data_IF_164270687356
#
_entry.id   IF_164270687356
#
_cell.length_a   1.000
_cell.length_b   1.000
_cell.length_c   1.000
_cell.angle_alpha   90.00
_cell.angle_beta   90.00
_cell.angle_gamma   90.00
#
_symmetry.space_group_name_H-M   'P 1'
#
loop_
_entity.id
_entity.type
_entity.pdbx_description
1 polymer ?
#
# COMPACT_ATOMS: atom_id res chain seq x y z
N UNK A 1 26.14 39.58 -60.72
CA UNK A 1 24.31 39.76 -61.35
C UNK A 1 24.77 38.32 -61.41
N UNK A 2 24.57 37.35 -60.91
CA UNK A 2 23.46 35.39 -61.51
C UNK A 2 23.19 35.35 -59.75
N UNK A 3 21.90 35.04 -59.63
CA UNK A 3 21.23 34.42 -58.99
C UNK A 3 21.20 32.84 -59.00
N UNK A 4 21.75 32.50 -58.19
CA UNK A 4 21.37 30.52 -58.45
C UNK A 4 20.03 30.76 -56.76
N UNK A 5 18.85 29.96 -57.29
CA UNK A 5 17.76 30.23 -56.32
C UNK A 5 17.81 28.46 -56.47
N UNK A 6 18.38 27.58 -55.11
CA UNK A 6 18.04 26.35 -54.60
C UNK A 6 16.68 26.17 -53.97
N UNK A 7 15.80 25.72 -54.27
CA UNK A 7 14.14 25.31 -53.43
C UNK A 7 14.54 24.01 -52.58
N UNK A 8 14.68 24.04 -51.50
CA UNK A 8 14.72 23.03 -50.65
C UNK A 8 13.61 22.57 -50.38
N UNK A 9 13.09 21.36 -50.78
CA UNK A 9 12.16 20.72 -50.63
C UNK A 9 11.93 19.96 -49.28
N UNK A 10 11.43 20.16 -48.32
CA UNK A 10 11.59 19.43 -46.89
C UNK A 10 10.67 18.36 -47.13
N UNK A 11 10.69 17.32 -47.14
CA UNK A 11 9.60 16.23 -46.73
C UNK A 11 9.41 15.80 -45.47
N UNK A 12 8.32 16.82 -44.61
CA UNK A 12 7.85 16.18 -43.44
C UNK A 12 7.23 15.18 -43.57
N UNK A 13 7.71 14.14 -42.75
CA UNK A 13 7.77 12.54 -42.63
C UNK A 13 6.90 12.91 -41.71
N UNK A 14 5.64 12.24 -42.00
CA UNK A 14 4.52 12.42 -40.73
C UNK A 14 4.79 10.59 -40.13
N UNK A 15 5.17 10.66 -38.89
CA UNK A 15 5.56 9.61 -37.66
C UNK A 15 4.09 9.25 -37.28
N UNK A 16 3.31 8.46 -37.98
CA UNK A 16 1.96 7.79 -37.40
C UNK A 16 2.72 6.67 -36.14
N UNK A 17 1.87 7.56 -35.07
CA UNK A 17 2.29 6.57 -33.40
C UNK A 17 1.15 5.69 -33.24
N UNK A 18 1.10 4.81 -33.66
CA UNK A 18 -0.08 3.42 -33.32
C UNK A 18 0.00 3.58 -32.35
N UNK A 19 -0.75 4.47 -31.05
CA UNK A 19 -1.16 3.89 -29.84
C UNK A 19 -1.57 3.18 -29.97
N UNK A 20 -1.62 1.73 -29.57
CA UNK A 20 -2.62 0.93 -29.79
C UNK A 20 -3.32 1.07 -28.23
N UNK A 21 -4.85 0.34 -28.09
CA UNK A 21 -5.93 0.68 -27.27
C UNK A 21 -5.40 0.04 -25.88
N UNK A 22 -4.85 1.17 -24.84
CA UNK A 22 -4.22 0.93 -23.22
C UNK A 22 -5.97 -0.19 -23.17
N UNK A 23 -5.72 -1.84 -22.47
CA UNK A 23 -6.50 -2.27 -21.94
C UNK A 23 -6.56 -1.76 -20.57
N UNK A 24 -7.84 -1.12 -19.88
CA UNK A 24 -8.14 -1.29 -19.22
C UNK A 24 -8.04 -2.90 -18.07
N UNK A 25 -7.66 -2.91 -17.20
CA UNK A 25 -7.78 -4.24 -16.31
C UNK A 25 -9.54 -3.90 -16.02
N UNK A 26 -9.98 -4.96 -16.00
CA UNK A 26 -11.41 -5.96 -15.50
C UNK A 26 -11.29 -5.74 -13.88
N UNK A 27 -12.35 -5.42 -13.63
CA UNK A 27 -12.96 -5.56 -12.21
C UNK A 27 -14.38 -6.77 -11.65
N UNK A 28 -14.36 -7.00 -10.32
CA UNK A 28 -15.78 -7.63 -10.33
C UNK A 28 -16.42 -7.28 -8.94
N UNK A 29 -17.79 -7.14 -8.70
CA UNK A 29 -17.99 -6.69 -7.93
C UNK A 29 -18.42 -8.06 -6.83
N UNK A 30 -17.59 -9.37 -7.01
CA UNK A 30 -18.21 -10.20 -6.61
C UNK A 30 -16.52 -11.31 -6.58
N UNK A 31 -16.30 -12.18 -5.96
CA UNK A 31 -15.55 -13.29 -6.28
C UNK A 31 -15.29 -14.10 -7.92
N UNK A 32 -16.63 -14.21 -8.60
CA UNK A 32 -16.37 -14.10 -9.78
C UNK A 32 -15.50 -13.48 -10.99
N UNK A 33 -14.52 -14.99 -11.54
CA UNK A 33 -13.51 -14.04 -12.39
C UNK A 33 -12.33 -13.93 -11.74
N UNK A 34 -12.28 -13.70 -10.16
CA UNK A 34 -11.08 -13.58 -9.58
C UNK A 34 -9.78 -14.20 -10.21
N UNK A 35 -9.63 -15.50 -10.64
CA UNK A 35 -8.35 -16.44 -10.97
C UNK A 35 -8.33 -16.22 -12.14
N UNK A 36 -9.06 -15.65 -13.38
CA UNK A 36 -8.89 -15.29 -14.68
C UNK A 36 -8.34 -13.43 -14.61
N UNK A 37 -8.97 -13.09 -13.59
CA UNK A 37 -8.02 -11.29 -13.38
C UNK A 37 -6.89 -11.68 -13.27
N UNK A 38 -6.25 -12.42 -12.27
CA UNK A 38 -5.07 -12.42 -11.49
C UNK A 38 -4.21 -12.81 -12.57
N UNK A 39 -4.47 -13.38 -13.93
CA UNK A 39 -3.44 -13.68 -15.12
C UNK A 39 -3.23 -12.29 -15.58
N UNK A 40 -4.57 -11.23 -16.38
CA UNK A 40 -4.42 -10.07 -16.47
C UNK A 40 -3.15 -9.25 -15.47
N UNK A 41 -4.03 -9.23 -14.49
CA UNK A 41 -3.42 -8.21 -13.27
C UNK A 41 -1.43 -9.17 -13.55
N UNK A 42 -1.26 -9.80 -13.53
CA UNK A 42 0.16 -10.84 -13.97
C UNK A 42 0.91 -9.85 -14.81
N UNK A 43 0.07 -9.57 -15.59
CA UNK A 43 0.57 -9.05 -17.47
C UNK A 43 0.71 -7.98 -16.76
N UNK A 44 -0.38 -6.84 -16.25
CA UNK A 44 0.51 -5.69 -16.01
C UNK A 44 1.60 -5.51 -14.34
N UNK A 45 1.43 -6.51 -13.59
CA UNK A 45 2.47 -6.07 -12.60
C UNK A 45 4.21 -6.61 -13.02
N UNK A 46 3.77 -7.53 -14.52
CA UNK A 46 5.21 -7.74 -15.03
C UNK A 46 5.50 -6.57 -15.60
N UNK A 47 4.79 -5.20 -16.07
CA UNK A 47 5.18 -4.15 -17.13
C UNK A 47 5.37 -3.14 -15.81
N UNK A 48 5.06 -3.23 -13.93
CA UNK A 48 5.48 -2.46 -13.25
C UNK A 48 6.83 -3.13 -12.35
N UNK A 49 7.64 -4.05 -12.95
CA UNK A 49 8.63 -4.48 -12.40
C UNK A 49 8.67 -5.84 -11.56
N UNK A 50 7.70 -6.06 -11.15
CA UNK A 50 7.18 -7.67 -10.58
C UNK A 50 8.31 -8.97 -10.65
N UNK A 51 8.85 -9.34 -10.09
CA UNK A 51 9.86 -10.44 -9.90
C UNK A 51 9.06 -11.63 -10.11
N UNK A 52 9.53 -12.84 -9.97
CA UNK A 52 9.23 -14.17 -10.20
C UNK A 52 8.30 -14.56 -8.95
N UNK A 53 8.65 -14.10 -7.79
CA UNK A 53 8.18 -14.13 -6.04
C UNK A 53 7.17 -13.82 -6.04
N UNK A 54 7.42 -12.29 -6.33
CA UNK A 54 5.69 -11.60 -6.55
C UNK A 54 4.75 -12.48 -7.31
N UNK A 55 5.22 -12.77 -8.53
CA UNK A 55 3.95 -13.36 -9.47
C UNK A 55 3.73 -14.42 -9.03
N UNK A 56 4.59 -15.02 -8.28
CA UNK A 56 4.16 -16.85 -7.29
C UNK A 56 3.20 -16.44 -6.46
N UNK A 57 3.64 -15.19 -5.59
CA UNK A 57 2.40 -14.54 -4.31
C UNK A 57 0.72 -14.16 -4.93
N UNK A 58 1.24 -13.75 -6.38
CA UNK A 58 0.04 -13.46 -6.71
C UNK A 58 -0.71 -14.23 -7.48
N UNK A 59 -0.38 -15.67 -7.89
CA UNK A 59 -0.99 -16.49 -8.70
C UNK A 59 -1.70 -17.15 -7.42
N UNK A 60 -0.68 -17.15 -5.70
CA UNK A 60 -1.77 -18.13 -4.78
C UNK A 60 -2.37 -17.12 -4.31
N UNK A 61 -2.87 -16.14 -4.56
CA UNK A 61 -3.99 -15.09 -3.56
C UNK A 61 -5.34 -15.55 -3.48
N UNK A 62 -5.73 -15.78 -2.52
CA UNK A 62 -7.22 -15.99 -2.53
C UNK A 62 -8.23 -14.71 -2.44
N UNK A 63 -9.56 -14.81 -3.15
CA UNK A 63 -10.20 -14.13 -3.00
C UNK A 63 -11.06 -13.86 -1.56
N UNK A 64 -10.84 -12.42 -1.18
CA UNK A 64 -11.47 -12.65 0.56
C UNK A 64 -12.99 -11.66 0.84
N UNK A 65 -13.58 -12.55 0.74
CA UNK A 65 -15.17 -12.33 1.32
C UNK A 65 -15.19 -11.52 3.03
N UNK A 66 -14.35 -11.53 3.58
CA UNK A 66 -13.93 -11.23 4.65
C UNK A 66 -13.42 -9.07 4.31
N UNK A 67 -12.23 -9.37 3.85
CA UNK A 67 -12.03 -7.72 3.33
C UNK A 67 -12.95 -7.33 2.68
N UNK A 68 -13.67 -7.66 1.81
CA UNK A 68 -14.88 -6.96 1.29
C UNK A 68 -15.79 -6.59 1.84
N UNK A 69 -16.32 -7.41 3.15
CA UNK A 69 -17.10 -6.58 3.85
C UNK A 69 -16.87 -6.18 4.93
N UNK A 70 -15.31 -6.10 5.20
CA UNK A 70 -14.97 -4.71 6.03
C UNK A 70 -14.94 -3.69 5.42
N UNK A 71 -14.67 -3.69 3.94
CA UNK A 71 -14.39 -2.22 3.50
C UNK A 71 -15.88 -1.44 3.27
N UNK A 72 -16.53 -2.63 2.45
CA UNK A 72 -18.03 -2.00 2.36
C UNK A 72 -18.72 -1.86 3.96
N UNK A 73 -18.57 -2.13 5.15
CA UNK A 73 -18.70 -2.10 6.37
C UNK A 73 -18.72 -0.86 7.14
N UNK A 74 -17.69 -0.17 6.76
CA UNK A 74 -17.14 0.78 7.29
C UNK A 74 -18.46 2.05 7.70
N UNK A 75 -18.63 2.58 8.88
CA UNK A 75 -19.80 3.42 9.18
C UNK A 75 -19.04 4.41 9.31
N UNK A 76 -19.33 5.55 9.37
CA UNK A 76 -19.14 7.35 9.76
C UNK A 76 -20.22 7.17 11.59
N UNK A 77 -19.19 7.97 12.34
CA UNK A 77 -19.69 8.24 13.41
C UNK A 77 -19.73 9.53 13.99
N UNK A 78 -20.54 9.89 15.12
CA UNK A 78 -20.47 11.40 15.34
C UNK A 78 -20.34 11.30 16.73
N UNK A 79 -19.44 11.79 17.69
CA UNK A 79 -18.50 11.56 18.84
C UNK A 79 -18.06 13.20 18.99
N UNK A 80 -18.23 13.63 19.96
CA UNK A 80 -17.31 14.52 20.89
C UNK A 80 -16.22 14.15 20.95
N UNK A 81 -15.25 15.33 21.23
CA UNK A 81 -13.61 15.03 21.03
C UNK A 81 -13.81 14.12 22.57
N UNK A 82 -13.83 14.66 23.72
CA UNK A 82 -13.88 13.86 24.93
C UNK A 82 -14.00 12.09 24.82
N UNK A 83 -15.79 11.68 23.90
CA UNK A 83 -16.04 10.75 23.69
C UNK A 83 -15.24 9.81 22.68
N UNK A 84 -14.39 10.42 22.06
CA UNK A 84 -13.46 9.67 20.69
C UNK A 84 -12.40 9.38 21.64
N UNK A 85 -12.00 10.24 22.36
CA UNK A 85 -10.65 9.98 23.01
C UNK A 85 -10.77 8.74 24.11
N UNK A 86 -12.23 8.87 24.42
CA UNK A 86 -12.25 7.46 25.56
C UNK A 86 -12.59 6.64 24.39
N UNK A 87 -13.08 6.56 24.16
CA UNK A 87 -13.08 5.02 22.83
C UNK A 87 -11.74 4.93 22.38
N UNK A 88 -11.31 5.62 22.10
CA UNK A 88 -9.61 5.61 21.64
C UNK A 88 -8.84 4.87 22.63
N UNK A 89 -9.42 4.86 23.63
CA UNK A 89 -8.05 4.97 24.50
C UNK A 89 -7.36 5.67 25.50
N UNK A 90 -7.14 6.78 24.80
CA UNK A 90 -6.05 7.65 24.98
C UNK A 90 -5.19 7.52 26.33
N UNK A 91 -5.55 7.89 27.40
CA UNK A 91 -5.02 7.77 28.86
C UNK A 91 -4.26 6.58 28.51
N UNK A 92 -4.75 5.21 28.62
CA UNK A 92 -4.06 3.97 28.52
C UNK A 92 -2.79 4.37 27.08
N UNK A 93 -3.05 5.17 26.14
CA UNK A 93 -1.96 5.24 24.80
C UNK A 93 -0.97 6.35 25.27
N UNK A 94 -1.42 7.36 26.13
CA UNK A 94 -0.34 8.29 26.80
C UNK A 94 0.12 7.97 28.10
N UNK A 95 0.03 6.48 28.70
CA UNK A 95 0.78 6.06 29.78
C UNK A 95 1.73 5.17 29.38
N UNK A 96 1.41 4.25 28.20
CA UNK A 96 2.39 3.34 27.89
C UNK A 96 3.63 4.20 26.72
N UNK A 97 3.13 5.11 26.35
CA UNK A 97 3.82 6.21 25.81
C UNK A 97 4.79 6.73 26.30
N UNK A 98 4.37 7.26 28.06
CA UNK A 98 5.62 7.82 28.24
C UNK A 98 6.36 7.00 29.15
N UNK A 99 5.66 5.12 29.10
CA UNK A 99 6.62 4.80 30.02
C UNK A 99 7.91 3.94 28.67
N UNK A 100 7.39 3.79 27.62
CA UNK A 100 8.02 3.49 26.52
C UNK A 100 9.38 4.15 26.39
N UNK A 101 8.99 5.71 25.98
CA UNK A 101 10.21 6.48 25.64
C UNK A 101 10.71 6.71 27.25
N UNK A 102 10.11 6.62 28.03
CA UNK A 102 10.99 6.69 29.28
C UNK A 102 12.57 5.49 29.50
N UNK A 103 11.99 4.11 28.80
CA UNK A 103 12.40 2.55 28.74
C UNK A 103 13.43 3.08 27.25
N UNK A 104 13.79 3.66 26.29
CA UNK A 104 14.51 3.97 25.01
C UNK A 104 14.57 5.38 24.74
N UNK A 105 15.16 6.15 25.76
CA UNK A 105 15.29 7.59 25.56
C UNK A 105 16.32 7.84 24.35
N UNK A 106 17.12 7.27 24.21
CA UNK A 106 18.06 7.11 22.82
C UNK A 106 17.42 6.74 21.35
N UNK A 107 16.59 5.63 21.50
CA UNK A 107 16.31 5.38 20.46
C UNK A 107 15.09 6.52 19.56
N UNK A 108 14.30 7.14 20.81
CA UNK A 108 13.37 8.38 20.37
C UNK A 108 14.24 9.70 20.23
N UNK A 109 15.00 9.67 21.31
CA UNK A 109 15.59 10.76 20.94
C UNK A 109 16.33 11.14 19.64
N UNK A 110 16.49 9.65 18.92
CA UNK A 110 17.62 9.67 17.17
C UNK A 110 16.18 9.50 16.13
N UNK A 111 15.02 8.88 16.60
CA UNK A 111 14.29 9.24 15.37
C UNK A 111 13.65 10.83 15.27
N UNK A 112 13.58 11.57 16.19
CA UNK A 112 13.24 13.01 16.56
C UNK A 112 14.45 13.78 15.97
N UNK A 113 15.69 13.46 16.14
CA UNK A 113 17.14 14.09 15.42
C UNK A 113 17.13 13.97 13.66
N UNK A 114 16.64 12.57 13.84
CA UNK A 114 16.54 11.81 11.90
C UNK A 114 15.71 12.81 11.19
N UNK A 115 14.69 12.64 11.91
CA UNK A 115 13.11 13.04 11.02
C UNK A 115 12.50 14.21 11.48
N UNK A 116 13.09 15.02 12.28
CA UNK A 116 12.17 16.21 12.58
C UNK A 116 11.23 16.27 13.52
N UNK A 117 10.59 15.14 13.40
CA UNK A 117 9.08 14.59 14.13
C UNK A 117 9.28 14.45 15.54
N UNK A 118 8.43 15.11 16.69
CA UNK A 118 8.07 15.48 17.71
C UNK A 118 8.14 13.55 18.40
N UNK A 119 8.63 13.21 19.51
CA UNK A 119 8.37 12.03 19.35
C UNK A 119 7.17 11.55 20.17
N UNK A 120 6.56 12.74 20.74
CA UNK A 120 5.18 12.51 20.92
C UNK A 120 3.86 12.39 19.54
N UNK A 121 3.96 12.62 18.79
CA UNK A 121 3.26 12.44 17.64
C UNK A 121 3.32 10.60 16.82
N UNK A 122 4.94 10.25 17.02
CA UNK A 122 5.02 9.22 16.29
C UNK A 122 4.89 7.93 17.81
N UNK A 123 4.89 8.47 18.72
CA UNK A 123 4.04 7.90 20.22
C UNK A 123 2.33 7.65 19.49
N UNK A 124 1.68 8.36 19.48
CA UNK A 124 0.90 8.76 19.70
C UNK A 124 0.12 7.81 18.06
N UNK A 125 0.72 7.82 17.15
CA UNK A 125 -0.08 7.14 16.10
C UNK A 125 0.38 5.82 16.04
N UNK A 126 1.52 4.89 16.49
CA UNK A 126 1.85 3.69 17.04
C UNK A 126 0.67 3.13 18.13
N UNK A 127 0.48 4.16 18.90
CA UNK A 127 -0.32 3.55 19.84
C UNK A 127 -1.84 3.81 19.23
N UNK A 128 -2.28 4.51 18.55
CA UNK A 128 -3.65 4.58 17.88
C UNK A 128 -3.95 3.22 17.11
N UNK A 129 -2.75 2.79 16.05
CA UNK A 129 -2.79 2.21 14.96
C UNK A 129 -3.20 0.99 15.66
N UNK A 130 -2.21 0.38 16.25
CA UNK A 130 -1.79 -1.07 17.23
C UNK A 130 -1.66 -1.51 18.07
N UNK A 131 -2.23 -0.10 19.23
CA UNK A 131 -1.57 -0.25 20.81
C UNK A 131 -0.47 -0.92 20.96
N UNK A 132 0.69 -0.66 20.18
CA UNK A 132 2.19 -0.43 20.38
C UNK A 132 2.08 -2.13 19.86
N UNK A 133 1.40 -2.67 18.83
CA UNK A 133 1.56 -3.84 18.25
C UNK A 133 1.20 -5.04 18.82
N UNK A 134 0.22 -4.64 20.16
CA UNK A 134 -0.96 -5.55 20.60
C UNK A 134 -1.99 -5.77 19.76
N UNK A 135 -2.38 -5.36 18.39
CA UNK A 135 -3.56 -5.72 17.68
C UNK A 135 -2.80 -5.93 16.32
N UNK A 136 -2.23 -5.72 15.29
CA UNK A 136 -2.01 -5.73 14.09
C UNK A 136 -3.04 -6.48 12.82
N UNK A 137 -3.81 -7.25 13.55
CA UNK A 137 -4.50 -8.11 12.38
C UNK A 137 -4.43 -9.30 12.38
N UNK A 138 -5.12 -10.40 11.46
CA UNK A 138 -4.96 -11.66 11.77
C UNK A 138 -5.40 -12.23 9.71
N UNK A 139 -5.50 -11.36 8.76
CA UNK A 139 -5.80 -11.34 7.38
C UNK A 139 -4.76 -11.33 6.77
N UNK A 140 -4.71 -12.17 5.71
CA UNK A 140 -3.39 -13.11 4.70
C UNK A 140 -3.09 -11.27 4.02
N UNK A 141 -2.18 -10.11 4.36
CA UNK A 141 -2.09 -9.12 3.39
C UNK A 141 -2.14 -9.22 2.22
N UNK A 142 -1.57 -9.70 1.23
CA UNK A 142 -0.86 -10.05 -0.21
C UNK A 142 -2.79 -10.35 -1.16
N UNK A 143 -3.30 -10.68 -0.23
CA UNK A 143 -4.82 -11.69 -0.59
C UNK A 143 -5.78 -9.97 -0.43
N UNK A 144 -5.33 -10.10 0.71
CA UNK A 144 -6.48 -8.74 1.25
C UNK A 144 -5.99 -7.63 0.20
N UNK A 145 -5.22 -7.23 -0.34
CA UNK A 145 -4.97 -5.61 -1.09
C UNK A 145 -5.36 -6.35 -2.49
N UNK A 146 -5.32 -7.61 -3.00
CA UNK A 146 -5.48 -7.89 -4.42
C UNK A 146 -7.14 -8.25 -4.52
N UNK A 147 -7.22 -8.75 -3.48
CA UNK A 147 -9.11 -8.38 -3.63
C UNK A 147 -9.01 -7.33 -3.63
N UNK A 148 -9.07 -6.05 -2.58
CA UNK A 148 -9.23 -5.04 -3.02
C UNK A 148 -9.49 -4.25 -4.40
N UNK A 149 -7.91 -4.49 -4.76
CA UNK A 149 -7.58 -3.82 -5.92
C UNK A 149 -8.48 -4.70 -7.24
N UNK A 150 -8.83 -6.14 -7.21
CA UNK A 150 -10.26 -6.24 -8.37
C UNK A 150 -11.46 -6.16 -7.94
N UNK A 151 -11.81 -5.53 -7.08
CA UNK A 151 -12.92 -4.93 -6.68
C UNK A 151 -13.62 -3.65 -7.67
N UNK A 152 -14.17 -3.26 -8.14
CA UNK A 152 -14.45 -2.19 -8.86
C UNK A 152 -14.62 -1.08 -7.76
N UNK A 153 -15.11 -1.06 -6.65
CA UNK A 153 -15.39 0.20 -5.82
C UNK A 153 -14.38 1.45 -5.56
N UNK A 154 -12.93 0.94 -5.60
CA UNK A 154 -11.91 1.30 -5.45
C UNK A 154 -10.57 0.91 -5.95
N UNK A 155 -10.38 -0.29 -7.11
CA UNK A 155 -9.85 -0.62 -7.74
C UNK A 155 -8.39 -0.14 -8.21
N UNK A 156 -8.66 1.37 -8.71
CA UNK A 156 -7.57 2.46 -8.84
C UNK A 156 -6.33 2.70 -7.81
N UNK A 157 -7.31 3.21 -6.56
CA UNK A 157 -6.52 3.16 -4.96
C UNK A 157 -5.85 1.99 -4.28
N UNK A 158 -6.03 0.97 -4.51
CA UNK A 158 -6.03 -0.15 -4.47
C UNK A 158 -4.69 -0.94 -4.98
N UNK A 159 -4.85 -0.44 -6.68
CA UNK A 159 -3.90 -0.74 -7.46
C UNK A 159 -2.54 -0.34 -7.11
N UNK A 160 -1.82 0.40 -6.88
CA UNK A 160 -0.29 1.14 -6.62
C UNK A 160 0.17 -0.16 -5.57
N UNK A 161 -1.03 -0.19 -4.09
CA UNK A 161 -0.78 -1.24 -2.67
C UNK A 161 -0.83 -2.69 -3.12
N UNK A 162 -1.19 -2.80 -4.44
CA UNK A 162 -1.28 -4.49 -4.36
C UNK A 162 0.32 -4.33 -5.71
N UNK A 163 0.76 -3.63 -6.15
CA UNK A 163 2.28 -3.48 -6.80
C UNK A 163 3.50 -3.37 -5.71
N UNK A 164 2.89 -2.85 -4.42
CA UNK A 164 3.81 -2.24 -3.13
C UNK A 164 4.02 -4.06 -2.50
N UNK A 165 2.85 -4.29 -2.36
CA UNK A 165 2.76 -6.05 -1.83
C UNK A 165 3.69 -7.28 -2.37
N UNK A 166 3.36 -7.25 -3.83
CA UNK A 166 3.53 -8.12 -4.92
C UNK A 166 5.72 -7.71 -4.59
N UNK A 167 6.14 -6.23 -4.75
CA UNK A 167 7.33 -5.87 -4.44
C UNK A 167 7.65 -5.93 -3.46
N UNK A 168 7.04 -5.94 -2.64
CA UNK A 168 7.86 -6.53 -0.96
C UNK A 168 8.09 -8.16 -1.11
N UNK A 169 7.50 -8.49 -1.33
CA UNK A 169 7.27 -10.43 -1.86
C UNK A 169 8.81 -10.56 -2.22
N UNK A 170 9.07 -9.60 -3.56
CA UNK A 170 10.15 -10.23 -4.37
C UNK A 170 11.12 -9.26 -3.23
N UNK A 171 11.45 -8.35 -2.26
CA UNK A 171 12.59 -8.22 -1.73
C UNK A 171 12.28 -9.21 -0.47
N UNK A 172 11.78 -9.86 -0.23
CA UNK A 172 11.34 -11.08 1.07
C UNK A 172 11.34 -10.34 2.00
N UNK A 173 10.87 -8.59 2.49
CA UNK A 173 10.55 -8.24 3.35
C UNK A 173 9.06 -8.86 4.10
N UNK A 174 8.21 -9.21 3.31
CA UNK A 174 7.03 -10.06 3.71
C UNK A 174 6.99 -10.96 2.82
N UNK A 175 5.77 -12.33 3.16
CA UNK A 175 5.71 -13.40 2.59
C UNK A 175 4.12 -13.56 2.01
N UNK A 176 3.48 -14.72 1.38
CA UNK A 176 2.14 -14.43 1.09
C UNK A 176 1.81 -15.02 2.80
N UNK A 177 2.04 -15.61 3.47
CA UNK A 177 1.53 -15.44 4.57
C UNK A 177 1.10 -14.30 5.54
N UNK A 178 1.97 -13.69 5.62
CA UNK A 178 2.11 -12.35 6.43
C UNK A 178 0.80 -11.63 6.40
N UNK A 179 0.55 -11.95 7.78
CA UNK A 179 -0.78 -10.89 8.34
C UNK A 179 -0.87 -9.45 8.51
N UNK A 180 -1.91 -9.01 8.54
CA UNK A 180 -1.95 -7.55 8.39
C UNK A 180 -3.48 -7.21 9.28
N UNK A 181 -4.07 -5.90 8.75
CA UNK A 181 -5.44 -5.78 8.83
C UNK A 181 -6.26 -5.94 7.57
N UNK A 182 -7.53 -5.48 7.94
CA UNK A 182 -8.25 -6.62 7.06
C UNK A 182 -8.12 -5.76 5.68
N UNK A 183 -7.79 -4.81 5.26
CA UNK A 183 -7.97 -3.94 4.33
C UNK A 183 -6.61 -4.08 3.66
N UNK A 184 -5.34 -5.03 4.41
CA UNK A 184 -4.24 -5.25 3.73
C UNK A 184 -2.71 -4.53 4.43
N UNK A 185 -3.54 -3.23 5.55
CA UNK A 185 -2.38 -2.76 6.24
C UNK A 185 -1.16 -3.46 6.71
N UNK A 186 0.15 -2.85 6.78
CA UNK A 186 0.98 -4.18 7.03
C UNK A 186 1.25 -3.46 8.95
N UNK A 187 1.47 -4.53 9.74
CA UNK A 187 2.49 -4.24 11.17
C UNK A 187 2.45 -3.51 11.93
N UNK A 188 3.35 -2.93 12.32
CA UNK A 188 2.95 -1.81 13.89
C UNK A 188 2.49 -0.28 13.17
N UNK A 189 3.00 0.00 11.88
CA UNK A 189 2.49 1.45 11.45
C UNK A 189 1.19 1.32 10.81
N UNK A 190 0.52 -0.15 10.82
CA UNK A 190 -0.65 0.10 9.93
C UNK A 190 -0.82 0.96 7.89
N UNK A 191 0.74 0.58 7.76
CA UNK A 191 0.81 1.90 6.47
C UNK A 191 0.00 0.18 5.20
N UNK A 192 -0.23 0.70 4.16
CA UNK A 192 -1.05 -0.05 3.25
C UNK A 192 0.59 -0.37 2.61
N UNK A 193 0.41 -1.45 1.43
CA UNK A 193 2.09 -1.74 1.03
C UNK A 193 2.76 -1.04 0.33
N UNK A 194 1.46 -0.17 -0.33
CA UNK A 194 2.61 0.65 -1.53
C UNK A 194 3.19 1.99 -0.31
N UNK A 195 3.03 2.50 0.72
CA UNK A 195 3.50 3.30 1.19
C UNK A 195 4.21 2.41 2.10
N UNK A 196 4.14 1.24 2.88
CA UNK A 196 5.22 0.74 3.19
C UNK A 196 6.52 0.64 2.33
N UNK A 197 6.71 0.40 0.88
CA UNK A 197 7.69 0.16 -0.05
C UNK A 197 7.92 1.32 -0.14
N UNK A 198 7.25 2.80 -0.25
CA UNK A 198 7.53 4.47 -0.26
C UNK A 198 8.66 4.65 0.83
N UNK A 199 7.91 4.54 2.30
CA UNK A 199 8.32 4.71 3.27
C UNK A 199 8.89 4.03 4.09
N UNK A 200 9.07 3.25 4.03
CA UNK A 200 9.89 1.72 4.99
C UNK A 200 11.14 2.47 4.79
N UNK A 201 11.89 2.09 5.97
CA UNK A 201 13.02 2.24 6.18
C UNK A 201 13.26 0.92 7.43
N UNK A 202 15.12 0.32 6.57
CA UNK A 202 15.12 -0.48 7.84
C UNK A 202 16.08 0.21 9.16
N UNK A 203 15.48 0.27 10.00
CA UNK A 203 16.38 1.12 11.45
C UNK A 203 17.26 0.45 11.83
N UNK A 204 17.69 -0.50 11.58
CA UNK A 204 18.37 -1.27 12.66
C UNK A 204 19.39 -2.19 11.79
N UNK A 205 19.79 -1.85 10.83
CA UNK A 205 20.56 -2.52 9.25
C UNK A 205 20.75 -3.48 9.31
N UNK A 206 19.86 -4.96 9.90
CA UNK A 206 20.21 -6.37 9.62
C UNK A 206 19.86 -7.10 8.35
#
# INVERSE_FOLDING_TARGET
MTRISGRYFILAGILAILSGPAQALTCSNTGAGYDAWKKEFAAYAKTQGIGARGLEALAGTRYSQETINADRGQKSFKYSLEKFMKVRGADAIVAMGRKRKAQNAGFYANLEAAYGVPVGVLVAIHGMETGFGSGMGNTPVVSAIVTLTFDCRRSEFFRPHAIGALALVDQGSITPATKGAKHGELGHTQFLPGNARLYGVDGNGD
#
